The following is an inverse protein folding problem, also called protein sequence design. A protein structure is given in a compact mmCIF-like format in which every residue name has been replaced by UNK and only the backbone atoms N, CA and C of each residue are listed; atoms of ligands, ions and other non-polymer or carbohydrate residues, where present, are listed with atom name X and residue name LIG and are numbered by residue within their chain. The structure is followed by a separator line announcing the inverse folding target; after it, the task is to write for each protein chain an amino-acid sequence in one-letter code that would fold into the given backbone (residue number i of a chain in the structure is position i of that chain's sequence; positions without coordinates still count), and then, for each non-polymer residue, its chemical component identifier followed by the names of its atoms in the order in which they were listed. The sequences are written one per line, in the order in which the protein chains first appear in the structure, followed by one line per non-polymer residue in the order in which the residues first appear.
data_IF_528095285689
#
_entry.id   IF_528095285689
#
_cell.length_a   1.000
_cell.length_b   1.000
_cell.length_c   1.000
_cell.angle_alpha   90.00
_cell.angle_beta   90.00
_cell.angle_gamma   90.00
#
_symmetry.space_group_name_H-M   'P 1'
#
loop_
_entity.id
_entity.type
_entity.pdbx_description
1 polymer ?
#
# COMPACT_ATOMS: atom_id res chain seq x y z
N UNK A 1 14.87 13.47 -5.53
CA UNK A 1 16.44 13.34 -5.45
C UNK A 1 16.41 15.07 -6.24
N UNK A 2 17.64 15.46 -6.09
CA UNK A 2 18.03 16.99 -6.36
C UNK A 2 18.43 16.74 -8.03
N UNK A 3 19.10 15.96 -8.15
CA UNK A 3 19.39 15.13 -9.65
C UNK A 3 18.31 14.73 -10.72
N UNK A 4 16.74 14.73 -9.96
CA UNK A 4 15.84 14.41 -10.69
C UNK A 4 15.13 15.24 -11.94
N UNK A 5 15.18 14.38 -13.26
CA UNK A 5 15.50 15.40 -14.79
C UNK A 5 13.57 15.36 -15.04
N UNK A 6 12.74 14.53 -14.43
CA UNK A 6 11.35 14.54 -14.60
C UNK A 6 10.87 15.29 -13.83
N UNK A 7 11.05 15.37 -12.37
CA UNK A 7 9.83 16.18 -11.93
C UNK A 7 11.61 17.69 -11.18
N UNK A 8 10.86 18.80 -11.62
CA UNK A 8 11.84 20.00 -11.15
C UNK A 8 12.21 19.73 -9.45
N UNK A 9 12.99 21.07 -8.73
CA UNK A 9 13.59 20.58 -7.61
C UNK A 9 12.59 21.79 -6.99
N UNK A 10 11.67 22.52 -7.88
CA UNK A 10 10.40 23.92 -7.82
C UNK A 10 9.02 23.55 -7.14
N UNK A 11 9.10 22.06 -7.44
CA UNK A 11 8.00 20.85 -7.13
C UNK A 11 8.30 20.36 -5.78
N UNK A 12 9.18 20.46 -5.37
CA UNK A 12 9.60 19.94 -4.12
C UNK A 12 9.03 21.25 -3.23
N UNK A 13 10.21 22.24 -3.32
CA UNK A 13 9.49 23.92 -2.84
C UNK A 13 7.78 24.44 -2.60
N UNK A 14 7.07 23.95 -3.81
CA UNK A 14 5.39 23.70 -3.77
C UNK A 14 4.81 22.82 -2.88
N UNK A 15 5.25 21.24 -2.90
CA UNK A 15 4.60 20.58 -1.68
C UNK A 15 5.20 21.33 -0.45
N UNK A 16 6.23 21.28 -0.45
CA UNK A 16 6.65 22.17 1.74
C UNK A 16 5.46 22.99 1.50
N UNK A 17 5.00 24.05 0.89
CA UNK A 17 4.39 24.91 0.83
C UNK A 17 2.42 24.56 0.95
N UNK A 18 2.36 23.79 0.38
CA UNK A 18 1.35 22.68 0.46
C UNK A 18 0.68 22.24 1.21
N UNK A 19 1.80 20.89 1.93
CA UNK A 19 1.57 20.44 3.04
C UNK A 19 2.05 20.78 3.88
N UNK A 20 1.13 21.36 5.36
CA UNK A 20 1.94 22.26 6.46
C UNK A 20 2.36 20.93 7.19
N UNK A 21 3.81 20.85 7.46
CA UNK A 21 3.90 20.35 8.88
C UNK A 21 4.74 19.13 7.46
N UNK A 22 4.96 19.04 6.43
CA UNK A 22 5.86 18.01 5.68
C UNK A 22 7.23 18.40 5.69
N UNK A 23 8.04 17.31 6.21
CA UNK A 23 9.61 17.24 5.68
C UNK A 23 9.87 17.02 4.55
N UNK A 24 10.96 17.92 3.62
CA UNK A 24 11.42 17.71 2.51
C UNK A 24 12.59 17.15 2.87
N UNK A 25 12.83 16.22 2.37
CA UNK A 25 14.34 15.43 2.52
C UNK A 25 15.24 15.50 0.61
N UNK A 26 16.11 16.43 0.98
CA UNK A 26 16.93 16.58 -0.41
C UNK A 26 17.97 15.50 -0.85
N UNK A 27 17.84 14.31 -1.08
CA UNK A 27 19.00 13.55 -1.53
C UNK A 27 19.62 14.10 -3.09
N UNK A 28 21.17 14.57 -2.64
CA UNK A 28 21.91 15.46 -2.99
C UNK A 28 22.63 13.85 -4.16
N UNK A 29 22.72 14.09 -5.58
CA UNK A 29 23.38 13.57 -6.52
C UNK A 29 22.45 12.23 -6.74
N UNK A 30 21.05 12.02 -6.68
CA UNK A 30 19.94 11.06 -6.78
C UNK A 30 18.96 11.43 -7.39
N UNK A 31 17.98 10.85 -8.45
CA UNK A 31 17.15 10.92 -9.27
C UNK A 31 15.82 11.19 -9.17
N UNK A 32 14.99 10.91 -9.58
CA UNK A 32 13.53 10.33 -10.02
C UNK A 32 13.18 9.47 -8.89
N UNK A 33 13.85 8.13 -9.28
CA UNK A 33 14.06 7.15 -8.28
C UNK A 33 14.42 6.95 -6.95
N UNK A 34 14.95 7.71 -6.86
CA UNK A 34 15.17 8.06 -5.28
C UNK A 34 14.34 7.29 -4.41
N UNK A 35 12.87 7.82 -4.15
CA UNK A 35 12.07 7.28 -3.22
C UNK A 35 11.96 5.78 -3.41
N UNK A 36 12.38 5.30 -4.37
CA UNK A 36 11.82 3.40 -4.18
C UNK A 36 13.16 2.87 -3.41
N UNK A 37 14.45 3.28 -3.51
CA UNK A 37 15.41 2.46 -3.21
C UNK A 37 16.71 3.36 -2.22
N UNK A 38 16.49 4.62 -2.18
CA UNK A 38 17.67 5.35 -1.93
C UNK A 38 17.58 6.06 -0.42
N UNK A 39 16.95 6.02 0.54
CA UNK A 39 16.27 6.48 1.68
C UNK A 39 16.10 5.82 2.96
N UNK A 40 16.39 5.13 3.51
CA UNK A 40 16.21 5.08 4.79
C UNK A 40 15.52 5.32 5.31
N UNK A 41 15.85 6.58 5.72
CA UNK A 41 15.42 7.61 7.08
C UNK A 41 13.64 8.02 6.09
N UNK A 42 13.50 8.20 5.43
CA UNK A 42 12.42 8.70 4.77
C UNK A 42 11.35 7.64 4.87
N UNK A 43 11.74 6.36 4.30
CA UNK A 43 10.67 4.86 4.40
C UNK A 43 10.44 4.92 5.69
N UNK A 44 11.47 4.97 6.71
CA UNK A 44 11.61 5.00 8.17
C UNK A 44 10.24 5.57 8.78
N UNK A 45 10.28 6.62 8.50
CA UNK A 45 9.30 7.92 8.93
C UNK A 45 8.34 7.58 8.15
N UNK A 46 8.03 7.24 6.84
CA UNK A 46 6.53 6.93 6.53
C UNK A 46 6.09 5.73 6.46
N UNK A 47 6.66 4.68 6.90
CA UNK A 47 6.28 3.66 8.02
C UNK A 47 5.94 3.83 8.81
N UNK A 48 6.80 4.49 10.08
CA UNK A 48 6.75 4.49 11.29
C UNK A 48 4.88 5.76 11.44
N UNK A 49 5.25 6.51 10.89
CA UNK A 49 3.43 6.89 10.74
C UNK A 49 1.86 6.37 10.20
N UNK A 50 2.59 5.52 9.37
CA UNK A 50 1.65 4.57 8.68
C UNK A 50 1.31 3.33 9.36
N UNK A 51 2.11 3.09 10.28
CA UNK A 51 2.19 1.11 10.90
C UNK A 51 2.55 1.83 12.32
N UNK A 52 2.43 2.94 12.67
CA UNK A 52 3.46 2.84 14.44
C UNK A 52 4.73 2.12 14.11
N UNK A 53 5.35 2.38 15.59
CA UNK A 53 6.71 2.02 15.51
C UNK A 53 7.00 0.05 15.70
N UNK A 54 7.54 -0.22 15.08
CA UNK A 54 7.97 -1.80 14.73
C UNK A 54 8.36 -2.44 16.19
N UNK A 55 7.61 -3.20 16.03
CA UNK A 55 7.38 -4.33 16.86
C UNK A 55 8.54 -5.54 16.99
N UNK A 56 9.13 -5.58 16.28
CA UNK A 56 9.77 -6.84 15.98
C UNK A 56 9.02 -7.62 15.54
N UNK A 57 9.86 -9.13 15.84
CA UNK A 57 9.55 -10.37 14.76
C UNK A 57 8.10 -10.83 16.05
N UNK A 58 7.07 -10.98 14.91
CA UNK A 58 5.71 -11.14 16.06
C UNK A 58 6.20 -12.61 16.46
N UNK A 59 5.78 -13.15 17.79
CA UNK A 59 5.59 -14.04 18.41
C UNK A 59 4.43 -15.06 17.52
N UNK A 60 5.09 -16.31 16.89
CA UNK A 60 3.81 -16.79 16.58
C UNK A 60 3.25 -17.60 17.75
N UNK A 61 2.30 -16.93 17.89
CA UNK A 61 1.24 -18.01 18.83
C UNK A 61 0.26 -18.11 17.91
N UNK A 62 0.05 -19.62 18.14
CA UNK A 62 -0.59 -20.20 17.13
C UNK A 62 -1.71 -19.19 17.24
N UNK A 63 -2.23 -19.31 15.98
CA UNK A 63 -3.90 -19.03 15.66
C UNK A 63 -4.36 -20.64 15.40
N UNK A 64 -5.69 -20.23 16.87
CA UNK A 64 -6.50 -20.88 16.98
C UNK A 64 -7.62 -20.61 15.66
N UNK A 65 -7.06 -21.75 14.46
CA UNK A 65 -8.12 -22.06 13.04
C UNK A 65 -9.34 -22.53 14.03
N UNK A 66 -10.44 -21.59 14.19
CA UNK A 66 -11.56 -22.32 14.88
C UNK A 66 -12.13 -22.77 13.39
N UNK A 67 -12.86 -23.73 13.20
CA UNK A 67 -13.35 -24.11 11.98
C UNK A 67 -14.81 -23.28 11.69
N UNK A 68 -14.04 -22.85 9.93
CA UNK A 68 -15.06 -22.63 9.50
C UNK A 68 -16.47 -23.52 9.71
N UNK A 69 -17.70 -23.45 9.55
CA UNK A 69 -18.74 -23.87 9.50
C UNK A 69 -19.30 -23.12 8.58
N UNK A 70 -18.99 -23.96 7.17
CA UNK A 70 -19.66 -23.92 6.02
C UNK A 70 -20.69 -24.66 6.17
N UNK A 71 -21.92 -24.09 5.52
CA UNK A 71 -22.94 -24.63 5.60
C UNK A 71 -22.59 -25.14 3.88
N UNK A 72 -23.41 -26.35 3.59
CA UNK A 72 -23.41 -27.18 2.35
C UNK A 72 -23.72 -25.95 1.19
N UNK A 73 -23.28 -26.03 -0.32
CA UNK A 73 -23.47 -24.89 -1.19
C UNK A 73 -25.20 -25.73 -1.90
N UNK A 74 -25.85 -24.77 -1.68
CA UNK A 74 -27.52 -25.42 -2.38
C UNK A 74 -27.15 -25.44 -3.97
N UNK A 75 -27.19 -26.40 -4.57
CA UNK A 75 -27.11 -26.94 -5.85
C UNK A 75 -28.00 -26.09 -6.41
N UNK A 76 -28.02 -25.49 -7.90
CA UNK A 76 -28.78 -24.40 -8.80
C UNK A 76 -29.57 -25.32 -9.57
N UNK A 77 -31.03 -25.37 -9.18
CA UNK A 77 -32.09 -25.97 -9.67
C UNK A 77 -32.08 -26.10 -10.88
N UNK A 78 -31.79 -26.38 -11.98
CA UNK A 78 -31.34 -26.36 -13.34
C UNK A 78 -33.38 -26.46 -13.83
N UNK A 79 -33.99 -26.07 -14.11
CA UNK A 79 -35.23 -25.60 -15.19
C UNK A 79 -35.29 -25.71 -16.42
N UNK A 80 -35.22 -26.55 -17.41
CA UNK A 80 -34.93 -26.58 -18.50
C UNK A 80 -36.90 -26.95 -18.88
N UNK A 81 -37.19 -25.87 -19.30
CA UNK A 81 -38.72 -25.60 -20.02
C UNK A 81 -38.52 -25.15 -21.65
N UNK A 82 -38.32 -26.70 -22.34
CA UNK A 82 -38.91 -26.27 -23.69
C UNK A 82 -40.05 -26.20 -24.05
N UNK A 83 -40.94 -25.27 -24.30
CA UNK A 83 -42.03 -24.93 -25.04
C UNK A 83 -42.11 -23.89 -26.15
N UNK A 84 -41.49 -23.60 -27.42
CA UNK A 84 -42.26 -23.82 -28.43
C UNK A 84 -43.64 -23.29 -28.16
N UNK A 85 -43.61 -21.86 -29.00
CA UNK A 85 -44.51 -21.33 -30.12
C UNK A 85 -44.48 -20.51 -30.93
N UNK A 86 -44.54 -20.66 -32.46
CA UNK A 86 -45.17 -20.45 -33.59
C UNK A 86 -43.81 -19.56 -34.40
#
# INVERSE_FOLDING_TARGET
GMDDRVVPPAMNEYARRVVPGATVHRLIGEGHFSYFCFCDECHRNIFSILFGTPQGPLNKTQEEETPQDFPPAEEPLINTTVEQID
#
